data_IF_624321309507
#
_entry.id   IF_624321309507
#
_cell.length_a   1.000
_cell.length_b   1.000
_cell.length_c   1.000
_cell.angle_alpha   90.00
_cell.angle_beta   90.00
_cell.angle_gamma   90.00
#
_symmetry.space_group_name_H-M   'P 1'
#
loop_
_entity.id
_entity.type
_entity.pdbx_description
1 polymer ?
#
# COMPACT_ATOMS: atom_id res chain seq x y z
N UNK A 1 -3.64 -0.32 -13.19
CA UNK A 1 -2.95 0.71 -12.73
C UNK A 1 -2.57 2.78 -12.88
N UNK A 2 -3.03 3.35 -12.55
CA UNK A 2 -2.87 4.68 -12.64
C UNK A 2 -1.92 5.46 -12.09
N UNK A 3 -0.57 5.19 -12.45
CA UNK A 3 -0.28 6.40 -11.96
C UNK A 3 -0.04 7.86 -11.64
N UNK A 4 -0.22 8.47 -12.71
CA UNK A 4 -0.57 9.72 -13.29
C UNK A 4 -1.98 10.30 -12.94
N UNK A 5 -2.93 10.00 -12.57
CA UNK A 5 -4.50 10.01 -12.68
C UNK A 5 -4.83 9.21 -11.44
N UNK A 6 -6.23 10.29 -10.91
CA UNK A 6 -7.33 10.19 -9.71
C UNK A 6 -8.19 9.23 -10.24
N UNK A 7 -9.02 8.44 -9.59
CA UNK A 7 -10.13 7.65 -10.67
C UNK A 7 -11.56 8.46 -10.38
N UNK A 8 -11.52 9.47 -9.84
CA UNK A 8 -12.92 10.20 -9.18
C UNK A 8 -12.52 12.07 -9.85
N UNK A 9 -11.56 12.65 -9.79
CA UNK A 9 -11.28 14.31 -9.84
C UNK A 9 -10.01 14.06 -10.11
N UNK A 10 -9.78 15.67 -10.71
CA UNK A 10 -8.39 16.53 -11.11
C UNK A 10 -7.61 16.23 -9.93
N UNK A 11 -5.86 16.09 -10.31
CA UNK A 11 -5.42 16.26 -9.35
C UNK A 11 -4.69 17.52 -9.46
N UNK A 12 -4.43 18.09 -7.98
CA UNK A 12 -3.71 19.58 -8.45
C UNK A 12 -2.62 19.14 -9.22
N UNK A 13 -2.31 20.18 -10.36
CA UNK A 13 -1.42 20.28 -10.66
C UNK A 13 0.07 20.82 -10.05
N UNK A 14 1.21 20.02 -10.87
CA UNK A 14 2.09 19.53 -10.07
C UNK A 14 3.16 20.47 -9.17
N UNK A 15 2.40 21.77 -9.34
CA UNK A 15 3.11 22.99 -7.93
C UNK A 15 2.73 22.58 -6.92
N UNK A 16 1.79 22.05 -6.27
CA UNK A 16 1.29 22.24 -5.21
C UNK A 16 1.56 20.86 -4.11
N UNK A 17 2.22 19.33 -4.92
CA UNK A 17 2.32 18.48 -3.94
C UNK A 17 3.78 18.06 -4.58
N UNK A 18 4.92 17.91 -3.95
CA UNK A 18 6.13 17.12 -4.33
C UNK A 18 5.87 15.25 -4.13
N UNK A 19 4.87 15.16 -3.55
CA UNK A 19 4.46 13.35 -3.74
C UNK A 19 4.02 13.05 -4.88
N UNK A 20 4.74 12.01 -5.39
CA UNK A 20 4.31 11.54 -6.46
C UNK A 20 4.47 9.56 -6.86
N UNK A 21 4.16 8.90 -8.00
CA UNK A 21 4.21 7.66 -7.92
C UNK A 21 5.72 7.31 -7.65
N UNK A 22 7.11 7.72 -7.33
CA UNK A 22 8.61 7.28 -7.02
C UNK A 22 8.47 8.12 -5.85
N UNK A 23 7.53 8.92 -4.78
CA UNK A 23 7.95 9.21 -3.31
C UNK A 23 8.02 7.64 -2.59
N UNK A 24 9.39 7.67 -1.77
CA UNK A 24 9.59 6.65 -1.04
C UNK A 24 8.56 6.64 0.17
N UNK A 25 8.21 5.51 0.55
CA UNK A 25 7.12 5.03 1.47
C UNK A 25 7.41 3.69 2.72
N UNK A 26 7.94 3.70 3.50
CA UNK A 26 8.70 2.52 4.41
C UNK A 26 9.58 1.60 2.93
N UNK A 27 10.52 2.32 2.37
CA UNK A 27 11.82 1.97 1.62
C UNK A 27 11.35 1.21 0.44
N UNK A 28 9.87 1.61 0.04
CA UNK A 28 9.79 1.25 -1.36
C UNK A 28 9.27 2.73 -1.80
N UNK A 29 9.20 2.85 -3.23
CA UNK A 29 7.93 3.78 -3.93
C UNK A 29 6.87 3.41 -3.75
N UNK A 30 5.95 4.64 -3.76
CA UNK A 30 4.35 4.30 -4.03
C UNK A 30 4.02 3.26 -4.93
N UNK A 31 4.27 3.45 -6.00
CA UNK A 31 4.38 2.85 -7.05
C UNK A 31 4.79 1.19 -6.81
N UNK A 32 5.99 0.93 -6.86
CA UNK A 32 6.48 -0.35 -6.42
C UNK A 32 5.28 -1.23 -5.07
N UNK A 33 5.30 -0.38 -4.30
CA UNK A 33 4.36 -0.86 -2.97
C UNK A 33 2.89 -1.49 -3.72
N UNK A 34 2.10 -0.26 -4.51
CA UNK A 34 1.13 -0.39 -5.12
C UNK A 34 1.13 -1.82 -5.81
N UNK A 35 1.95 -2.29 -6.63
CA UNK A 35 2.03 -3.74 -7.51
C UNK A 35 2.16 -4.87 -6.49
N UNK A 36 3.51 -4.74 -5.54
CA UNK A 36 3.65 -5.78 -4.39
C UNK A 36 2.35 -5.94 -3.77
N UNK A 37 1.72 -4.88 -3.38
CA UNK A 37 0.90 -5.62 -2.39
C UNK A 37 -0.40 -5.98 -3.34
N UNK A 38 -0.64 -5.36 -4.29
CA UNK A 38 -1.87 -6.06 -5.52
C UNK A 38 -1.09 -7.72 -5.81
N UNK A 39 0.23 -8.16 -6.55
CA UNK A 39 0.66 -8.95 -6.66
C UNK A 39 0.19 -9.80 -5.21
N UNK A 40 0.30 -9.73 -3.63
CA UNK A 40 0.70 -10.28 -2.77
C UNK A 40 -1.26 -10.99 -2.18
N UNK A 41 -1.86 -9.27 -2.70
CA UNK A 41 -3.45 -9.50 -3.04
C UNK A 41 -4.61 -10.66 -3.40
N UNK A 42 -3.42 -11.38 -4.61
CA UNK A 42 -3.92 -12.32 -5.86
C UNK A 42 -4.11 -12.12 -6.86
N UNK A 43 -3.87 -10.49 -7.50
CA UNK A 43 -3.95 -10.31 -8.76
C UNK A 43 -3.06 -11.32 -9.21
N UNK A 44 -3.55 -11.37 -10.44
CA UNK A 44 -2.54 -12.49 -11.49
C UNK A 44 -1.83 -11.70 -12.34
N UNK A 45 -2.73 -10.41 -12.30
CA UNK A 45 -2.09 -9.74 -14.17
C UNK A 45 -1.90 -8.14 -13.59
N UNK A 46 -0.93 -7.69 -14.19
CA UNK A 46 -1.45 -5.94 -14.00
C UNK A 46 -1.08 -5.10 -15.32
N UNK A 47 -1.68 -4.16 -15.73
CA UNK A 47 -2.11 -3.09 -16.45
C UNK A 47 -1.60 -1.91 -16.42
N UNK A 48 -0.94 -1.07 -16.58
CA UNK A 48 0.07 -0.04 -16.17
C UNK A 48 -0.37 1.35 -17.56
N UNK A 49 -1.35 2.01 -17.25
CA UNK A 49 -1.60 3.17 -17.76
C UNK A 49 -0.59 4.47 -17.90
N UNK A 50 0.95 4.40 -18.41
CA UNK A 50 1.80 5.12 -18.08
C UNK A 50 1.73 6.10 -18.56
N UNK A 51 2.10 7.98 -18.23
CA UNK A 51 2.31 9.00 -18.75
C UNK A 51 3.86 9.27 -19.02
N UNK A 52 4.56 10.47 -18.93
CA UNK A 52 5.57 10.41 -19.09
C UNK A 52 6.93 9.84 -18.50
N UNK A 53 6.48 9.29 -17.31
CA UNK A 53 7.06 8.66 -16.76
C UNK A 53 7.05 7.23 -17.01
N UNK A 54 6.61 6.25 -17.78
CA UNK A 54 6.51 5.65 -17.87
C UNK A 54 8.02 4.66 -17.76
N UNK A 55 8.97 5.08 -18.42
CA UNK A 55 10.48 4.72 -18.27
C UNK A 55 11.30 4.46 -16.54
N UNK A 56 10.74 5.77 -16.23
CA UNK A 56 11.01 5.69 -14.69
C UNK A 56 10.53 4.33 -13.77
N UNK A 57 9.25 4.10 -13.86
CA UNK A 57 8.43 3.66 -13.34
C UNK A 57 8.81 1.70 -13.57
N UNK A 58 9.33 1.46 -14.99
CA UNK A 58 9.91 0.48 -15.41
C UNK A 58 11.02 0.61 -14.91
N UNK A 59 11.76 1.09 -14.53
CA UNK A 59 13.26 1.12 -14.17
C UNK A 59 13.50 0.96 -12.60
N UNK A 60 12.16 1.63 -11.57
CA UNK A 60 11.05 1.66 -9.99
C UNK A 60 11.58 0.06 -10.43
N UNK A 61 10.46 -0.97 -10.74
CA UNK A 61 10.08 -1.92 -10.72
C UNK A 61 11.52 -3.25 -11.30
N UNK A 62 12.31 -2.90 -12.23
CA UNK A 62 13.70 -3.49 -11.96
C UNK A 62 14.58 -3.48 -10.89
N UNK A 63 14.43 -2.32 -9.86
CA UNK A 63 15.03 -2.85 -8.72
C UNK A 63 14.56 -3.03 -7.83
N UNK A 64 14.62 -4.20 -7.21
CA UNK A 64 14.91 -4.77 -6.34
C UNK A 64 13.39 -4.80 -6.13
N UNK A 65 12.32 -5.17 -6.85
CA UNK A 65 11.47 -5.91 -6.72
C UNK A 65 10.67 -6.59 -7.08
N UNK A 66 10.32 -7.81 -6.38
CA UNK A 66 10.36 -8.64 -6.74
C UNK A 66 8.80 -9.43 -7.63
N UNK A 67 8.52 -8.62 -8.46
CA UNK A 67 7.04 -8.80 -9.40
C UNK A 67 7.38 -10.08 -9.94
N UNK A 68 6.60 -10.98 -9.97
CA UNK A 68 6.01 -12.37 -10.40
C UNK A 68 5.23 -12.31 -11.42
N UNK A 69 4.52 -11.65 -11.68
CA UNK A 69 3.19 -11.54 -11.98
C UNK A 69 3.74 -10.37 -13.30
N UNK A 70 3.05 -10.89 -14.99
CA UNK A 70 2.75 -10.37 -15.91
C UNK A 70 2.42 -8.53 -15.57
N UNK A 71 3.10 -7.93 -16.29
CA UNK A 71 3.02 -6.30 -16.33
C UNK A 71 2.85 -5.72 -17.50
N UNK A 72 1.96 -5.77 -18.17
CA UNK A 72 1.69 -4.41 -19.23
C UNK A 72 1.81 -3.33 -19.77
N UNK A 73 2.34 -2.51 -20.09
CA UNK A 73 2.56 -0.98 -20.42
C UNK A 73 1.83 -0.81 -21.06
N UNK A 74 0.68 -0.02 -20.94
CA UNK A 74 -0.08 1.36 -21.93
C UNK A 74 0.01 2.47 -21.98
N UNK A 75 1.11 3.13 -23.09
CA UNK A 75 1.07 4.77 -23.04
C UNK A 75 0.29 5.50 -22.99
N UNK A 76 -0.47 6.06 -22.30
CA UNK A 76 -1.50 7.36 -22.19
C UNK A 76 -1.66 7.90 -23.53
N UNK A 77 -0.68 7.86 -24.05
CA UNK A 77 -0.30 9.02 -25.61
C UNK A 77 -1.25 8.44 -26.67
N UNK A 78 -1.22 7.03 -26.37
CA UNK A 78 -1.82 5.93 -27.54
C UNK A 78 -2.99 5.42 -27.03
N UNK A 79 -3.53 4.88 -25.29
CA UNK A 79 -4.36 4.94 -24.92
C UNK A 79 -4.97 6.06 -23.86
N UNK A 80 -5.39 7.52 -24.51
CA UNK A 80 -6.11 8.42 -23.70
C UNK A 80 -6.97 7.47 -22.91
N UNK A 81 -7.07 8.11 -21.49
CA UNK A 81 -8.24 7.35 -20.45
C UNK A 81 -9.47 8.07 -20.20
N UNK A 82 -9.94 9.56 -21.20
CA UNK A 82 -10.74 9.71 -21.76
C UNK A 82 -11.91 8.93 -23.09
N UNK A 83 -10.78 8.09 -23.90
CA UNK A 83 -11.16 7.45 -24.79
C UNK A 83 -12.11 6.18 -24.59
N UNK A 84 -13.07 6.16 -24.64
CA UNK A 84 -14.00 4.51 -24.46
C UNK A 84 -13.18 3.77 -25.08
N UNK A 85 -12.66 3.57 -26.35
CA UNK A 85 -12.07 2.31 -27.04
C UNK A 85 -10.88 2.18 -26.04
N UNK A 86 -10.18 2.96 -24.93
CA UNK A 86 -8.92 2.34 -24.36
C UNK A 86 -9.30 1.15 -23.26
N UNK A 87 -10.97 1.38 -22.58
CA UNK A 87 -11.18 0.58 -21.87
C UNK A 87 -12.01 -0.46 -22.86
N UNK A 88 -12.46 -0.30 -23.85
CA UNK A 88 -12.80 -1.22 -24.78
C UNK A 88 -12.00 -2.69 -25.14
N UNK A 89 -10.72 -1.64 -25.04
CA UNK A 89 -9.73 -2.94 -25.36
C UNK A 89 -9.81 -3.35 -24.22
N UNK A 90 -9.71 -2.99 -23.25
CA UNK A 90 -9.22 -2.94 -21.65
C UNK A 90 -9.97 -4.66 -21.51
N UNK A 91 -11.28 -4.37 -21.87
CA UNK A 91 -12.69 -4.70 -21.40
C UNK A 91 -12.38 -6.31 -22.61
N UNK A 92 -11.65 -6.73 -22.86
CA UNK A 92 -11.34 -8.12 -24.35
C UNK A 92 -10.14 -8.39 -23.17
N UNK A 93 -9.35 -8.09 -22.46
CA UNK A 93 -8.48 -9.38 -21.54
C UNK A 93 -9.21 -9.44 -20.20
N UNK A 94 -9.97 -8.40 -19.83
CA UNK A 94 -10.48 -8.54 -18.35
C UNK A 94 -11.17 -10.17 -17.99
N UNK A 95 -10.70 -11.47 -17.68
CA UNK A 95 -11.86 -12.42 -17.49
C UNK A 95 -12.38 -11.69 -15.83
N UNK A 96 -13.74 -11.82 -15.83
CA UNK A 96 -14.62 -11.95 -14.92
C UNK A 96 -14.65 -10.32 -14.36
N UNK A 97 -13.55 -9.75 -13.63
CA UNK A 97 -13.37 -8.55 -12.84
C UNK A 97 -12.02 -7.85 -13.24
N UNK A 98 -12.02 -6.45 -13.18
CA UNK A 98 -11.16 -5.56 -12.93
C UNK A 98 -10.77 -4.64 -11.84
N UNK A 99 -10.35 -4.48 -11.38
CA UNK A 99 -10.01 -3.68 -10.51
C UNK A 99 -9.06 -2.49 -10.70
N UNK A 100 -9.11 -1.57 -10.93
CA UNK A 100 -8.86 0.01 -10.90
C UNK A 100 -8.04 0.64 -9.46
N UNK A 101 -7.21 1.10 -9.71
CA UNK A 101 -6.38 1.35 -8.51
C UNK A 101 -5.66 2.49 -8.95
N UNK A 102 -5.85 3.90 -8.22
CA UNK A 102 -4.68 5.21 -8.28
C UNK A 102 -3.77 4.84 -7.58
N UNK A 103 -2.18 5.14 -7.97
CA UNK A 103 -0.78 4.89 -7.20
C UNK A 103 -0.86 5.80 -5.53
N UNK A 104 -1.53 7.02 -5.98
CA UNK A 104 -0.81 7.62 -4.51
C UNK A 104 -1.74 7.63 -3.28
N UNK A 105 -2.11 5.82 -2.87
CA UNK A 105 -2.20 5.79 -2.10
C UNK A 105 -1.37 4.45 -0.88
N UNK A 106 -1.55 4.00 0.07
CA UNK A 106 -1.16 2.87 0.61
C UNK A 106 -2.82 2.14 1.52
N UNK A 107 -2.26 0.75 1.09
CA UNK A 107 -3.42 0.03 1.46
C UNK A 107 -3.11 -1.38 1.88
N UNK A 108 -3.72 -2.18 2.79
CA UNK A 108 -3.39 -3.45 2.69
C UNK A 108 -3.15 -4.96 1.93
N UNK A 109 -2.85 -5.54 2.49
CA UNK A 109 -2.66 -7.03 1.58
C UNK A 109 -4.51 -6.95 1.96
N UNK A 110 -4.64 -7.32 2.85
CA UNK A 110 -5.95 -8.10 3.50
C UNK A 110 -7.29 -7.08 2.80
N UNK A 111 -7.38 -5.98 2.43
CA UNK A 111 -8.21 -5.38 1.52
C UNK A 111 -8.37 -5.75 0.07
N UNK A 112 -7.41 -5.89 -0.75
CA UNK A 112 -7.07 -6.56 -1.34
C UNK A 112 -7.88 -8.19 -1.75
N UNK A 113 -7.77 -8.77 -1.08
CA UNK A 113 -8.14 -10.09 -0.74
C UNK A 113 -9.27 -9.96 -0.24
N UNK A 114 -9.82 -9.41 0.64
CA UNK A 114 -11.28 -9.03 0.79
C UNK A 114 -12.49 -8.46 -0.12
N UNK A 115 -11.85 -7.94 -1.06
CA UNK A 115 -12.69 -6.86 -2.29
C UNK A 115 -12.52 -8.38 -3.33
N UNK A 116 -11.04 -9.49 -3.90
CA UNK A 116 -11.30 -10.27 -4.68
C UNK A 116 -12.29 -11.41 -3.89
N UNK A 117 -13.01 -11.72 -3.00
CA UNK A 117 -13.44 -12.45 -2.26
C UNK A 117 -14.84 -11.60 -2.52
N UNK A 118 -15.19 -10.59 -2.19
CA UNK A 118 -16.37 -10.17 -2.02
C UNK A 118 -16.63 -9.52 -3.45
N UNK A 119 -16.23 -9.83 -4.13
CA UNK A 119 -16.84 -9.80 -5.94
C UNK A 119 -17.71 -10.52 -6.17
N UNK A 120 -19.44 -10.28 -6.88
CA UNK A 120 -20.15 -11.23 -7.66
C UNK A 120 -20.47 -10.78 -8.60
N UNK A 121 -20.76 -11.46 -9.66
CA UNK A 121 -21.38 -11.18 -11.12
C UNK A 121 -22.29 -10.19 -11.28
N UNK A 122 -21.79 -9.02 -12.02
CA UNK A 122 -22.21 -8.05 -12.63
C UNK A 122 -22.84 -6.88 -11.23
N UNK A 123 -21.95 -7.61 -9.98
CA UNK A 123 -21.99 -5.57 -9.21
C UNK A 123 -20.46 -5.51 -9.13
N UNK A 124 -20.49 -3.76 -9.22
CA UNK A 124 -19.13 -3.06 -8.73
C UNK A 124 -18.86 -3.02 -7.27
N UNK A 125 -17.49 -3.08 -6.68
CA UNK A 125 -17.23 -2.00 -5.51
C UNK A 125 -16.78 -1.09 -5.74
N UNK A 126 -16.78 -0.34 -4.83
CA UNK A 126 -16.26 1.16 -4.49
C UNK A 126 -15.61 1.10 -2.81
N UNK A 127 -14.20 1.03 -2.94
CA UNK A 127 -13.87 1.55 -1.52
C UNK A 127 -14.22 2.87 -0.88
N UNK A 128 -14.35 2.84 0.33
CA UNK A 128 -14.82 4.28 0.73
C UNK A 128 -14.12 4.41 2.23
N UNK A 129 -13.63 5.34 2.44
CA UNK A 129 -12.61 5.85 3.67
C UNK A 129 -13.65 6.95 4.74
N UNK A 130 -13.07 7.04 5.34
CA UNK A 130 -14.05 8.04 6.69
C UNK A 130 -12.80 9.53 5.85
N UNK A 131 -13.54 10.44 5.97
CA UNK A 131 -12.81 11.87 5.19
C UNK A 131 -12.10 12.50 6.59
N UNK A 132 -10.42 12.59 6.34
CA UNK A 132 -9.57 13.35 7.48
C UNK A 132 -9.98 14.80 7.80
N UNK A 133 -9.40 15.38 8.90
CA UNK A 133 -9.82 16.79 9.30
C UNK A 133 -9.02 17.86 8.25
N UNK A 134 -7.79 16.56 7.28
CA UNK A 134 -7.16 17.90 6.59
C UNK A 134 -7.68 18.07 5.32
N UNK A 135 -8.47 17.02 5.00
CA UNK A 135 -9.23 16.91 3.59
C UNK A 135 -9.95 18.45 2.96
N UNK A 136 -10.52 18.85 3.97
CA UNK A 136 -11.42 20.14 3.87
C UNK A 136 -10.69 21.42 3.00
N UNK A 137 -9.45 21.32 3.55
CA UNK A 137 -8.37 22.69 3.26
C UNK A 137 -8.15 22.00 1.60
N UNK A 138 -7.79 20.94 1.07
CA UNK A 138 -7.32 20.38 -0.29
C UNK A 138 -8.12 20.37 -1.11
N UNK A 139 -9.54 20.83 -0.95
CA UNK A 139 -10.65 20.72 -2.29
C UNK A 139 -10.67 19.92 -3.03
N UNK A 140 -11.68 19.47 -3.29
CA UNK A 140 -11.57 18.44 -4.66
C UNK A 140 -11.67 16.68 -4.71
N UNK A 141 -10.43 16.31 -4.22
CA UNK A 141 -10.08 14.99 -4.68
C UNK A 141 -10.65 13.83 -4.50
N UNK A 142 -11.51 13.57 -3.81
CA UNK A 142 -12.61 12.71 -3.33
C UNK A 142 -13.71 12.85 -3.64
N UNK A 143 -14.85 12.70 -3.75
CA UNK A 143 -16.45 12.75 -4.05
C UNK A 143 -16.80 12.24 -2.18
N UNK A 144 -17.28 13.03 -1.67
CA UNK A 144 -18.59 12.32 -0.30
C UNK A 144 -19.38 10.94 -1.57
N UNK A 145 -19.71 10.08 -0.50
CA UNK A 145 -20.54 9.13 -0.56
C UNK A 145 -21.48 9.14 -0.09
N UNK A 146 -22.71 8.88 -0.73
CA UNK A 146 -24.21 8.70 -0.13
C UNK A 146 -24.25 7.24 -0.33
N UNK A 147 -24.81 6.78 1.27
CA UNK A 147 -25.33 5.24 1.13
C UNK A 147 -26.45 5.35 1.96
N UNK A 148 -27.10 3.86 1.20
CA UNK A 148 -28.40 3.39 1.51
C UNK A 148 -27.96 1.83 1.74
N UNK A 149 -28.02 1.10 3.19
CA UNK A 149 -28.14 -0.38 3.37
C UNK A 149 -26.74 -0.70 2.95
N UNK A 150 -25.79 0.20 2.82
CA UNK A 150 -24.30 -0.69 1.95
C UNK A 150 -24.22 -0.62 0.76
N UNK A 151 -25.23 0.19 0.18
CA UNK A 151 -25.13 0.39 -1.72
C UNK A 151 -25.17 2.00 -1.97
N UNK A 152 -23.77 2.07 -3.10
CA UNK A 152 -23.71 3.77 -3.63
C UNK A 152 -25.19 3.62 -4.18
N UNK A 153 -25.50 5.62 -3.73
CA UNK A 153 -26.81 5.97 -4.25
C UNK A 153 -26.46 7.09 -5.39
N UNK A 154 -25.22 7.71 -4.67
CA UNK A 154 -24.87 8.95 -5.03
C UNK A 154 -23.57 9.53 -5.11
N UNK A 155 -22.31 10.18 -5.51
CA UNK A 155 -21.63 10.78 -5.50
C UNK A 155 -21.78 12.44 -5.05
N UNK A 156 -20.76 12.86 -4.28
CA UNK A 156 -21.20 14.29 -3.98
C UNK A 156 -19.81 15.08 -4.07
N UNK A 157 -19.77 16.13 -4.79
CA UNK A 157 -18.74 16.80 -5.40
C UNK A 157 -18.80 18.30 -3.86
N UNK A 158 -19.33 18.42 -3.06
CA UNK A 158 -19.09 18.59 -2.15
C UNK A 158 -18.06 17.80 -0.14
N UNK A 159 -16.53 18.92 -0.37
CA UNK A 159 -15.95 18.50 0.66
C UNK A 159 -16.59 17.23 1.45
N UNK A 160 -16.65 15.91 2.00
CA UNK A 160 -17.20 15.71 3.15
C UNK A 160 -17.07 16.07 4.25
N UNK A 161 -17.38 17.06 5.59
CA UNK A 161 -17.42 17.20 6.66
C UNK A 161 -16.74 16.02 7.00
N UNK A 162 -15.90 16.25 8.16
CA UNK A 162 -15.23 15.09 9.67
C UNK A 162 -16.01 14.01 9.29
N UNK A 163 -15.82 12.71 9.65
CA UNK A 163 -16.46 11.44 9.66
C UNK A 163 -17.40 11.33 8.27
N UNK A 164 -17.63 11.88 7.25
CA UNK A 164 -18.51 11.70 5.99
C UNK A 164 -17.42 10.53 5.15
N UNK A 165 -18.18 9.88 4.35
CA UNK A 165 -17.17 8.65 3.87
C UNK A 165 -17.29 9.22 2.57
N UNK A 166 -16.44 9.06 1.70
CA UNK A 166 -15.57 9.21 0.69
C UNK A 166 -14.85 8.47 -0.27
N UNK A 167 -15.14 7.68 -1.60
CA UNK A 167 -14.63 7.46 -2.41
C UNK A 167 -13.09 7.02 -2.41
N UNK A 168 -12.50 6.17 -2.38
CA UNK A 168 -11.40 5.89 -1.91
C UNK A 168 -10.38 5.37 -4.01
N UNK A 169 -9.50 5.46 -4.40
CA UNK A 169 -9.17 5.72 -5.25
C UNK A 169 -8.71 4.12 -5.70
N UNK A 170 -9.74 3.21 -4.96
CA UNK A 170 -9.62 1.90 -5.45
C UNK A 170 -11.14 1.12 -5.93
N UNK A 171 -11.13 0.62 -7.00
CA UNK A 171 -12.58 0.17 -7.32
C UNK A 171 -12.51 -1.15 -8.12
N UNK A 172 -13.38 -1.71 -7.73
CA UNK A 172 -13.92 -3.34 -8.53
C UNK A 172 -14.96 -3.34 -9.66
N UNK A 173 -14.55 -3.04 -10.73
CA UNK A 173 -15.58 -3.53 -11.68
C UNK A 173 -15.67 -4.57 -12.31
N UNK A 174 -16.51 -5.49 -12.96
CA UNK A 174 -16.76 -6.39 -13.72
C UNK A 174 -16.50 -6.01 -15.37
N UNK A 175 -16.56 -6.95 -15.98
CA UNK A 175 -15.97 -6.26 -17.37
C UNK A 175 -17.15 -5.86 -18.35
N UNK A 176 -18.23 -6.73 -17.93
CA UNK A 176 -19.66 -6.05 -18.20
C UNK A 176 -19.93 -4.24 -17.95
N UNK A 177 -19.57 -3.68 -17.53
CA UNK A 177 -18.92 -2.09 -16.59
C UNK A 177 -17.99 -1.31 -17.93
N UNK A 178 -17.11 -2.13 -17.92
CA UNK A 178 -16.06 -1.45 -18.65
C UNK A 178 -16.59 -1.43 -20.38
N UNK A 179 -17.34 -2.65 -20.73
CA UNK A 179 -17.84 -2.08 -22.16
C UNK A 179 -19.14 -1.24 -22.36
N UNK A 180 -19.33 0.09 -22.50
CA UNK A 180 -20.80 0.89 -22.67
C UNK A 180 -21.54 0.16 -23.11
N UNK A 181 -22.81 -0.26 -23.36
CA UNK A 181 -23.89 -0.70 -24.21
C UNK A 181 -23.98 0.46 -25.25
N UNK A 182 -23.88 -0.50 -26.36
CA UNK A 182 -24.09 0.72 -27.76
C UNK A 182 -25.11 1.30 -27.66
N UNK A 183 -24.95 2.46 -28.11
CA UNK A 183 -25.74 4.11 -27.93
C UNK A 183 -26.19 5.06 -26.89
N UNK A 184 -25.53 4.77 -25.79
CA UNK A 184 -25.36 5.70 -24.50
C UNK A 184 -24.53 6.80 -24.91
N UNK A 185 -24.29 7.53 -25.27
CA UNK A 185 -23.69 8.41 -25.47
C UNK A 185 -23.69 10.20 -24.66
N UNK A 186 -25.12 9.83 -23.83
CA UNK A 186 -25.50 11.20 -22.95
C UNK A 186 -25.57 10.98 -21.86
N UNK A 187 -24.17 12.27 -20.65
CA UNK A 187 -25.20 12.25 -19.93
C UNK A 187 -26.34 12.18 -19.18
N UNK A 188 -26.57 11.82 -17.95
CA UNK A 188 -28.06 11.92 -17.33
C UNK A 188 -28.20 13.64 -16.88
N UNK A 189 -27.23 14.46 -16.67
CA UNK A 189 -26.89 15.61 -15.85
C UNK A 189 -26.32 16.32 -17.28
N UNK A 190 -26.45 16.16 -18.26
CA UNK A 190 -26.43 17.04 -19.33
C UNK A 190 -25.34 18.14 -19.44
N UNK A 191 -24.42 18.47 -18.34
CA UNK A 191 -23.18 19.21 -17.94
C UNK A 191 -22.11 18.35 -19.04
N UNK A 192 -21.13 19.39 -20.13
CA UNK A 192 -20.45 19.32 -20.42
C UNK A 192 -18.66 18.99 -19.50
N UNK A 193 -18.18 17.60 -19.45
CA UNK A 193 -17.39 17.52 -18.64
C UNK A 193 -16.22 17.83 -18.89
N UNK A 194 -15.11 17.80 -18.34
CA UNK A 194 -13.61 18.63 -18.55
C UNK A 194 -12.67 17.50 -19.44
N UNK A 195 -12.06 18.19 -20.45
CA UNK A 195 -11.83 16.81 -21.34
C UNK A 195 -10.30 16.15 -20.55
N UNK A 196 -10.38 15.18 -20.36
CA UNK A 196 -9.43 14.14 -20.00
C UNK A 196 -9.84 13.48 -18.43
N UNK A 197 -11.40 13.50 -18.24
CA UNK A 197 -11.22 12.49 -16.83
C UNK A 197 -11.52 11.20 -17.23
N UNK A 198 -11.24 10.40 -16.18
CA UNK A 198 -11.96 9.02 -16.71
C UNK A 198 -13.50 8.42 -16.45
N UNK A 199 -13.82 7.89 -17.30
CA UNK A 199 -14.94 7.22 -17.51
C UNK A 199 -15.60 6.84 -15.80
N UNK A 200 -15.07 5.88 -14.95
CA UNK A 200 -15.25 5.18 -14.08
C UNK A 200 -16.02 5.65 -13.09
N UNK A 201 -16.50 7.43 -12.72
CA UNK A 201 -17.35 7.75 -12.06
C UNK A 201 -18.41 8.03 -12.91
N UNK A 202 -18.75 7.33 -14.22
CA UNK A 202 -19.83 7.64 -14.82
C UNK A 202 -20.97 6.49 -14.78
N UNK A 203 -20.24 5.09 -14.88
CA UNK A 203 -20.15 3.94 -14.64
C UNK A 203 -20.85 3.65 -13.59
N UNK A 204 -20.04 4.17 -12.61
CA UNK A 204 -20.22 3.42 -11.25
C UNK A 204 -21.97 4.39 -10.52
N UNK A 205 -21.94 5.57 -11.09
CA UNK A 205 -23.25 6.32 -11.27
C UNK A 205 -24.40 5.52 -11.79
N UNK A 206 -24.27 5.28 -13.06
CA UNK A 206 -24.89 4.61 -13.71
C UNK A 206 -25.49 2.93 -13.35
N UNK A 207 -24.82 2.43 -12.92
CA UNK A 207 -24.65 1.23 -12.04
C UNK A 207 -25.17 1.44 -10.31
N UNK A 208 -25.50 2.57 -9.67
CA UNK A 208 -25.79 2.97 -8.74
C UNK A 208 -27.34 2.98 -8.40
N UNK A 209 -27.49 3.64 -9.50
CA UNK A 209 -28.73 3.81 -10.69
C UNK A 209 -29.87 2.52 -10.31
N UNK A 210 -28.42 1.55 -10.49
CA UNK A 210 -29.54 -0.37 -11.13
C UNK A 210 -29.27 -0.94 -10.10
N UNK A 211 -28.80 -0.23 -8.56
CA UNK A 211 -28.19 -0.76 -7.32
C UNK A 211 -27.19 -2.06 -7.65
N UNK A 212 -26.28 -1.55 -8.14
CA UNK A 212 -25.42 -2.78 -8.92
C UNK A 212 -24.02 -2.36 -8.25
N UNK A 213 -23.77 -1.63 -7.29
CA UNK A 213 -23.03 -0.70 -6.43
C UNK A 213 -22.79 -0.88 -5.57
N UNK A 214 -21.59 -1.70 -4.73
CA UNK A 214 -21.81 -2.16 -3.47
C UNK A 214 -20.91 -1.55 -2.83
N UNK A 215 -20.31 -1.07 -1.31
CA UNK A 215 -19.41 -0.40 -0.67
C UNK A 215 -18.64 -1.14 0.43
N UNK A 216 -17.44 -0.84 0.12
CA UNK A 216 -16.59 -1.70 1.06
C UNK A 216 -15.84 -0.60 1.76
N UNK A 217 -16.12 -0.39 3.41
CA UNK A 217 -15.55 0.68 3.87
C UNK A 217 -14.16 0.04 4.22
N UNK A 218 -12.75 0.86 4.01
CA UNK A 218 -11.74 0.81 4.70
C UNK A 218 -11.76 1.13 6.17
N UNK A 219 -11.08 0.26 6.68
CA UNK A 219 -10.97 0.43 8.34
C UNK A 219 -12.41 -0.12 8.78
N UNK A 220 -13.51 -0.77 8.55
CA UNK A 220 -14.06 -1.11 9.34
C UNK A 220 -14.07 -2.89 9.82
N UNK A 221 -12.77 -2.92 9.27
CA UNK A 221 -12.56 -4.38 10.31
C UNK A 221 -10.93 -3.94 10.02
N UNK A 222 -10.20 -5.06 11.93
CA UNK A 222 -8.84 -4.54 11.77
C UNK A 222 -8.31 -5.69 10.52
N UNK A 223 -6.94 -4.78 9.78
CA UNK A 223 -6.53 -5.33 8.30
C UNK A 223 -7.09 -4.92 7.54
N UNK A 224 -8.16 -4.20 6.97
CA UNK A 224 -8.52 -3.56 6.17
C UNK A 224 -8.34 -1.85 5.96
N UNK A 225 -7.34 -1.66 5.61
CA UNK A 225 -6.92 -0.18 5.61
C UNK A 225 -6.47 0.21 4.62
N UNK A 226 -7.18 1.94 4.15
CA UNK A 226 -6.55 2.41 3.08
C UNK A 226 -6.21 3.86 3.83
N UNK A 227 -4.99 4.07 2.62
CA UNK A 227 -4.57 5.83 3.50
C UNK A 227 -4.12 6.47 1.93
N UNK A 228 -4.88 7.73 1.62
CA UNK A 228 -4.06 8.48 0.40
C UNK A 228 -2.83 8.97 1.47
N UNK A 229 -2.35 9.61 0.01
CA UNK A 229 -0.87 9.87 0.09
C UNK A 229 -1.17 11.46 -1.00
N UNK A 230 -1.19 12.36 -0.25
CA UNK A 230 -1.21 13.81 -1.54
C UNK A 230 0.18 14.53 -0.82
N UNK A 231 0.74 14.89 0.31
CA UNK A 231 1.51 15.93 0.58
C UNK A 231 2.61 14.94 1.70
N UNK A 232 3.52 15.53 2.15
CA UNK A 232 4.53 14.98 3.01
C UNK A 232 3.65 14.45 4.20
N UNK A 233 2.69 15.17 5.22
CA UNK A 233 2.26 15.31 5.46
C UNK A 233 1.33 13.28 5.74
N UNK A 234 0.68 13.62 4.70
CA UNK A 234 -0.37 12.42 4.85
C UNK A 234 0.76 10.87 4.66
N UNK A 235 1.85 11.20 3.75
CA UNK A 235 3.13 10.09 3.90
C UNK A 235 3.49 9.95 5.05
N UNK A 236 4.07 10.62 6.07
CA UNK A 236 4.08 10.21 7.44
C UNK A 236 3.33 9.74 7.95
N UNK A 237 2.03 10.09 7.57
CA UNK A 237 0.83 9.35 8.23
C UNK A 237 0.72 7.42 7.56
N UNK A 238 0.66 7.62 6.48
CA UNK A 238 0.83 6.64 6.00
C UNK A 238 1.68 5.74 6.45
N UNK A 239 2.99 6.05 6.49
CA UNK A 239 4.40 5.26 6.99
C UNK A 239 3.80 4.85 8.03
N UNK A 240 3.46 5.75 9.08
CA UNK A 240 2.91 5.24 10.66
C UNK A 240 1.81 4.74 11.07
N UNK A 241 1.06 4.33 9.59
CA UNK A 241 -0.24 3.00 9.62
C UNK A 241 0.52 1.60 9.34
N UNK A 242 1.49 1.49 8.41
CA UNK A 242 2.18 0.43 8.07
C UNK A 242 3.31 0.17 8.81
N UNK A 243 4.08 1.07 9.72
CA UNK A 243 4.42 0.09 10.80
C UNK A 243 3.51 -0.17 11.80
N UNK A 244 2.35 0.31 12.04
CA UNK A 244 0.90 -0.50 12.74
C UNK A 244 1.07 -1.46 12.09
N UNK A 245 0.46 -1.63 11.29
CA UNK A 245 -0.05 -2.64 10.36
C UNK A 245 0.86 -4.08 10.60
N UNK A 246 2.22 -3.72 11.26
CA UNK A 246 3.65 -4.89 11.20
C UNK A 246 3.00 -5.40 12.65
N UNK A 247 2.37 -5.10 13.66
CA UNK A 247 2.04 -5.60 14.62
C UNK A 247 1.88 -7.29 14.91
N UNK A 248 2.24 -8.17 14.98
CA UNK A 248 1.87 -9.54 15.39
C UNK A 248 0.99 -9.46 16.95
N UNK A 249 -0.30 -10.29 16.56
CA UNK A 249 -1.00 -10.31 18.03
C UNK A 249 -0.54 -11.05 19.07
N UNK A 250 0.81 -11.65 19.44
CA UNK A 250 1.47 -12.57 20.14
C UNK A 250 2.47 -11.64 20.43
N UNK A 251 2.64 -10.36 20.98
CA UNK A 251 3.54 -10.20 21.71
C UNK A 251 3.96 -9.78 23.11
N UNK A 252 5.45 -10.45 23.59
CA UNK A 252 5.63 -9.87 25.20
C UNK A 252 5.23 -8.54 25.39
N UNK A 253 5.50 -7.95 26.50
CA UNK A 253 5.48 -7.05 27.38
C UNK A 253 6.43 -6.33 27.25
N UNK A 254 7.94 -6.83 27.00
CA UNK A 254 9.09 -6.16 26.62
C UNK A 254 9.08 -5.42 25.30
N UNK A 255 8.89 -6.54 24.62
CA UNK A 255 9.06 -5.94 23.53
C UNK A 255 8.01 -5.00 22.56
N UNK A 256 6.60 -4.95 23.41
CA UNK A 256 5.57 -3.99 23.32
C UNK A 256 5.88 -2.46 23.64
N UNK A 257 6.91 -2.04 24.54
CA UNK A 257 6.94 -1.34 25.20
C UNK A 257 8.38 -0.34 24.95
N UNK A 258 9.39 -1.20 24.51
CA UNK A 258 11.05 -0.96 24.61
C UNK A 258 11.45 -1.48 23.63
N UNK A 259 11.55 -2.81 22.84
CA UNK A 259 12.04 -2.91 21.76
C UNK A 259 11.34 -2.12 20.31
N UNK A 260 10.20 -2.11 20.38
CA UNK A 260 9.30 -1.24 19.39
C UNK A 260 9.57 -0.30 19.13
N UNK A 261 10.04 0.59 20.20
CA UNK A 261 10.31 2.14 20.02
C UNK A 261 11.62 2.52 19.12
N UNK A 262 12.44 1.89 20.21
CA UNK A 262 13.80 1.91 19.11
C UNK A 262 13.85 1.33 17.92
N UNK A 263 13.51 -0.35 18.26
CA UNK A 263 13.46 -1.00 16.41
C UNK A 263 13.06 -0.04 15.62
N UNK A 264 11.76 0.42 15.32
CA UNK A 264 11.35 1.52 14.68
C UNK A 264 12.01 2.88 14.09
N UNK A 265 13.14 3.25 15.29
CA UNK A 265 13.73 3.83 14.77
C UNK A 265 15.13 3.74 13.85
N UNK A 266 15.54 2.40 14.34
CA UNK A 266 16.93 1.76 13.59
C UNK A 266 16.17 1.24 12.40
N UNK A 267 14.51 0.79 11.95
CA UNK A 267 14.12 0.21 10.98
C UNK A 267 14.10 1.48 9.68
N UNK A 268 14.05 2.46 10.75
CA UNK A 268 13.80 3.70 9.18
C UNK A 268 15.39 4.07 8.76
N UNK A 269 16.10 4.05 9.88
CA UNK A 269 17.75 4.23 9.38
C UNK A 269 18.07 2.99 8.39
N UNK A 270 17.84 1.69 8.73
CA UNK A 270 18.27 0.21 7.49
C UNK A 270 17.28 0.67 6.46
N UNK A 271 16.17 1.10 6.52
CA UNK A 271 15.81 1.22 5.10
C UNK A 271 16.10 2.87 4.13
N UNK A 272 16.68 3.50 5.08
CA UNK A 272 17.12 4.94 4.37
C UNK A 272 18.51 3.89 3.71
N UNK A 273 19.51 3.21 3.80
CA UNK A 273 20.73 3.15 4.05
C UNK A 273 20.45 1.78 2.83
N UNK A 274 19.53 0.87 2.75
CA UNK A 274 18.80 0.45 1.98
C UNK A 274 19.50 -0.84 2.59
N UNK A 275 19.48 -1.13 3.88
CA UNK A 275 19.94 -2.44 4.24
C UNK A 275 19.45 -3.73 3.93
N UNK A 276 20.12 -4.88 3.61
CA UNK A 276 19.03 -6.04 3.07
C UNK A 276 18.72 -6.71 4.65
N UNK A 277 17.60 -7.46 4.94
CA UNK A 277 17.17 -8.00 6.53
C UNK A 277 17.90 -9.25 6.60
N UNK A 278 19.12 -10.04 6.08
CA UNK A 278 19.98 -10.93 6.05
C UNK A 278 21.55 -9.61 6.67
N UNK A 279 21.44 -8.85 5.83
CA UNK A 279 22.50 -8.02 6.39
C UNK A 279 22.42 -7.26 7.93
N UNK A 280 21.19 -7.35 8.41
CA UNK A 280 20.51 -6.72 9.51
C UNK A 280 20.57 -8.17 10.65
N UNK A 281 20.52 -9.02 10.52
CA UNK A 281 20.39 -10.60 11.21
C UNK A 281 21.98 -10.51 11.33
N UNK A 282 22.82 -10.72 10.45
CA UNK A 282 24.29 -10.66 10.58
C UNK A 282 25.18 -9.54 11.77
N UNK A 283 24.10 -8.02 11.58
CA UNK A 283 25.06 -6.75 12.64
C UNK A 283 24.21 -7.41 13.73
N UNK A 284 23.49 -7.88 13.95
CA UNK A 284 22.51 -8.50 15.47
C UNK A 284 23.63 -9.59 15.97
N UNK A 285 23.58 -10.88 15.35
CA UNK A 285 24.58 -11.85 15.49
C UNK A 285 25.81 -11.16 15.81
N UNK A 286 26.36 -10.57 15.11
CA UNK A 286 28.05 -9.68 15.61
C UNK A 286 27.70 -9.23 17.24
N UNK A 287 27.06 -8.58 17.67
CA UNK A 287 26.55 -7.36 18.32
C UNK A 287 26.42 -8.46 19.66
N UNK A 288 25.34 -9.80 19.03
CA UNK A 288 25.02 -10.58 20.21
C UNK A 288 26.40 -11.90 20.78
N UNK A 289 26.84 -11.87 19.84
CA UNK A 289 28.62 -12.68 20.04
C UNK A 289 29.36 -11.78 20.69
N UNK A 290 29.10 -10.46 20.51
CA UNK A 290 30.16 -9.44 21.12
C UNK A 290 29.57 -9.80 22.70
N UNK A 291 28.40 -9.41 22.97
CA UNK A 291 27.97 -9.46 24.26
C UNK A 291 28.23 -10.88 24.99
N UNK A 292 28.24 -11.69 24.26
CA UNK A 292 28.90 -13.19 24.64
C UNK A 292 30.55 -13.42 25.18
N UNK A 293 31.30 -12.50 24.94
CA UNK A 293 32.68 -12.36 25.23
C UNK A 293 32.57 -11.26 26.33
N UNK A 294 32.28 -10.07 25.93
CA UNK A 294 31.71 -9.47 27.15
C UNK A 294 31.39 -10.31 28.75
N UNK A 295 30.09 -11.48 28.55
CA UNK A 295 29.90 -12.41 29.70
C UNK A 295 31.22 -13.14 30.19
N UNK A 296 32.07 -13.71 29.08
CA UNK A 296 33.52 -14.42 29.42
C UNK A 296 34.50 -13.73 29.87
N UNK A 297 34.23 -12.19 30.37
CA UNK A 297 35.34 -11.34 31.19
C UNK A 297 35.22 -12.03 32.45
N UNK A 298 34.29 -12.11 32.88
CA UNK A 298 33.79 -12.48 34.61
C UNK A 298 33.97 -11.23 35.30
N UNK A 299 33.85 -9.65 34.99
CA UNK A 299 34.14 -8.67 35.59
C UNK A 299 32.77 -8.55 36.31
N UNK A 300 32.60 -7.02 36.91
CA UNK A 300 31.10 -6.96 36.88
C UNK A 300 30.76 -5.57 36.34
N UNK A 301 31.78 -4.69 35.78
CA UNK A 301 31.75 -3.55 34.58
C UNK A 301 31.19 -4.14 33.34
N UNK A 302 31.94 -5.37 33.02
CA UNK A 302 32.21 -6.29 32.03
C UNK A 302 30.24 -6.98 31.65
N UNK A 303 29.74 -7.11 32.59
CA UNK A 303 28.60 -8.06 32.34
C UNK A 303 27.79 -6.87 32.27
N UNK A 304 27.70 -5.63 32.71
CA UNK A 304 26.54 -4.52 32.67
C UNK A 304 27.17 -4.12 31.20
N UNK A 305 28.16 -4.44 30.40
CA UNK A 305 27.86 -3.90 28.90
C UNK A 305 27.80 -4.82 28.35
N UNK A 306 28.22 -5.99 28.65
CA UNK A 306 27.28 -7.21 27.97
C UNK A 306 26.21 -7.35 28.06
N UNK A 307 25.18 -7.21 28.70
CA UNK A 307 23.65 -7.02 29.15
C UNK A 307 22.92 -5.90 27.87
N UNK A 308 23.86 -5.08 28.20
CA UNK A 308 23.26 -3.72 27.49
C UNK A 308 23.74 -4.40 25.68
N UNK A 309 24.45 -4.64 25.11
CA UNK A 309 24.82 -5.11 24.18
C UNK A 309 23.47 -6.36 23.57
N UNK A 310 23.30 -7.13 24.72
CA UNK A 310 22.58 -8.33 24.28
C UNK A 310 21.02 -7.74 24.11
N UNK A 311 20.84 -6.53 24.71
CA UNK A 311 19.35 -5.86 24.59
C UNK A 311 19.32 -5.05 23.17
N UNK A 312 20.96 -4.36 23.11
CA UNK A 312 21.05 -3.97 21.90
C UNK A 312 21.11 -5.00 20.32
N UNK A 313 21.37 -5.78 20.65
CA UNK A 313 21.37 -7.08 20.02
C UNK A 313 19.78 -7.73 19.26
N UNK A 314 19.03 -7.74 20.61
CA UNK A 314 17.59 -8.12 20.14
C UNK A 314 16.89 -7.13 19.92
N UNK A 315 16.82 -5.86 19.50
CA UNK A 315 16.53 -4.31 19.28
C UNK A 315 16.45 -4.20 18.07
N UNK A 316 18.13 -4.81 17.46
CA UNK A 316 18.37 -4.86 16.12
C UNK A 316 17.80 -5.95 15.15
N UNK A 317 17.82 -7.23 16.18
CA UNK A 317 17.20 -8.13 15.74
C UNK A 317 15.72 -8.32 15.04
N UNK A 318 14.90 -7.39 15.75
CA UNK A 318 13.80 -6.76 15.37
C UNK A 318 13.41 -6.26 14.08
N UNK A 319 14.75 -5.88 13.57
CA UNK A 319 14.73 -4.34 12.81
C UNK A 319 14.62 -5.48 11.44
N UNK A 320 15.66 -6.39 11.24
CA UNK A 320 15.47 -7.31 9.97
C UNK A 320 13.74 -7.97 9.60
N UNK A 321 12.80 -8.32 10.60
CA UNK A 321 11.56 -8.84 9.93
C UNK A 321 10.80 -7.55 9.59
N UNK A 322 11.00 -6.15 10.53
CA UNK A 322 10.26 -5.22 10.07
C UNK A 322 10.37 -4.87 8.51
N UNK A 323 11.86 -4.81 8.54
CA UNK A 323 12.44 -4.63 6.54
C UNK A 323 12.43 -5.69 5.93
N UNK A 324 11.87 -6.46 6.70
CA UNK A 324 11.32 -7.98 5.11
C UNK A 324 10.27 -7.35 4.86
N UNK A 325 9.47 -7.18 6.26
CA UNK A 325 7.78 -7.14 5.97
C UNK A 325 7.91 -5.93 4.80
N UNK A 326 8.39 -4.55 5.50
CA UNK A 326 8.13 -3.31 5.04
C UNK A 326 8.62 -3.26 2.96
N UNK A 327 9.43 -4.07 3.01
CA UNK A 327 10.10 -4.19 1.52
C UNK A 327 9.68 -5.46 0.77
N UNK A 328 8.63 -6.17 1.35
CA UNK A 328 8.09 -7.47 0.38
C UNK A 328 9.27 -8.31 0.32
N UNK A 329 10.38 -8.87 0.87
CA UNK A 329 11.70 -9.00 0.59
C UNK A 329 11.48 -10.49 1.96
N UNK A 330 10.43 -10.72 2.38
CA UNK A 330 10.60 -11.97 3.17
C UNK A 330 10.78 -13.29 2.32
N UNK A 331 11.75 -14.15 3.13
CA UNK A 331 11.75 -15.24 2.34
C UNK A 331 12.43 -16.57 3.19
N UNK A 332 12.21 -17.50 2.88
CA UNK A 332 12.21 -18.81 4.20
C UNK A 332 13.85 -18.80 4.04
N UNK A 333 14.61 -18.42 3.53
CA UNK A 333 16.08 -18.75 3.86
C UNK A 333 16.42 -18.02 4.79
N UNK A 334 15.89 -16.15 4.61
CA UNK A 334 15.37 -15.17 6.03
C UNK A 334 14.92 -15.65 7.25
N UNK A 335 14.07 -16.04 7.21
CA UNK A 335 13.54 -17.20 8.62
C UNK A 335 14.54 -18.12 8.98
N UNK A 336 15.00 -18.96 8.19
CA UNK A 336 15.94 -19.60 8.88
C UNK A 336 17.00 -19.03 9.34
N UNK A 337 17.86 -18.52 8.60
CA UNK A 337 18.75 -17.97 8.97
C UNK A 337 18.85 -16.86 10.20
N UNK A 338 17.99 -15.99 10.10
CA UNK A 338 17.16 -15.16 11.72
C UNK A 338 16.82 -16.41 13.07
N UNK A 339 16.45 -17.78 12.75
CA UNK A 339 16.23 -18.82 13.61
C UNK A 339 18.02 -19.20 14.10
N UNK A 340 18.56 -19.60 13.25
CA UNK A 340 19.71 -20.30 13.02
C UNK A 340 20.66 -19.56 14.03
N UNK A 341 20.86 -18.20 13.68
CA UNK A 341 21.56 -17.06 14.42
C UNK A 341 21.27 -16.89 15.84
N UNK A 342 19.82 -16.32 16.00
CA UNK A 342 19.64 -16.50 17.54
C UNK A 342 20.20 -17.66 18.19
N UNK A 343 19.93 -18.94 17.63
CA UNK A 343 20.39 -19.93 18.53
C UNK A 343 22.13 -19.91 18.52
N UNK A 344 22.65 -19.75 17.75
CA UNK A 344 24.37 -19.43 18.02
C UNK A 344 24.38 -17.88 18.79
N UNK A 345 23.92 -17.46 19.03
CA UNK A 345 23.84 -15.69 20.10
C UNK A 345 23.84 -16.56 21.22
N UNK A 346 22.92 -17.43 21.07
CA UNK A 346 22.51 -18.26 22.84
C UNK A 346 23.37 -18.88 23.20
N UNK A 347 23.79 -20.04 22.01
CA UNK A 347 24.99 -20.47 22.66
C UNK A 347 25.90 -20.07 22.71
N UNK A 348 26.45 -19.51 22.36
CA UNK A 348 27.69 -17.88 22.96
C UNK A 348 27.66 -17.60 24.45
N UNK A 349 26.49 -16.88 24.41
CA UNK A 349 25.92 -16.55 25.80
C UNK A 349 25.89 -17.31 27.34
N UNK A 350 25.38 -18.69 26.72
CA UNK A 350 25.82 -20.05 27.36
C UNK A 350 27.00 -20.24 28.21
N UNK A 351 28.13 -20.44 27.01
CA UNK A 351 29.25 -20.65 26.75
C UNK A 351 30.25 -19.75 27.50
N UNK A 352 29.89 -17.97 27.70
CA UNK A 352 30.11 -17.61 27.98
C UNK A 352 29.90 -16.60 29.80
N UNK A 353 28.56 -17.46 29.90
CA UNK A 353 28.29 -17.00 31.39
C UNK A 353 29.09 -18.72 32.39
#
# INVERSE_FOLDING_TARGET
>A
LLPGAGLFGDRPGRGLTDVGPLTPIGGLSLFQRTVLTLQRGGMRQLIVLAGSDEELLKHALARGARVTIPVRWMPVREFPLDDPRTWESLATEVRGFCLIAGVQAVFSKGLIEHLRQSVRDGEALVVTREAGPVEPALGRRNPAVALQEGRLISFHNHPGQEGHQVAADLVVLPASILTPPNGAAASPSGAAEPAGMIPVRRWLERAAVEGRVRVVAAAAHAGLWYRDVWDHTSAGLAERTLFRSLKGEAEGFVDRYFNRTFSRLLTRLFLRMKCSPNAITMVATAVGILSAVGFGIGTYSAGIVAALLFQLAAVIDCCDGEVARLTFTESPFGAWLDIAMDNVVHIAIFAGI
#
